data_IF_849117469952
#
_entry.id   IF_849117469952
#
_cell.length_a   1.000
_cell.length_b   1.000
_cell.length_c   1.000
_cell.angle_alpha   90.00
_cell.angle_beta   90.00
_cell.angle_gamma   90.00
#
_symmetry.space_group_name_H-M   'P 1'
#
loop_
_entity.id
_entity.type
_entity.pdbx_description
1 polymer ?
#
# COMPACT_ATOMS: atom_id res chain seq x y z
N UNK A 1 -1.08 -9.83 13.60
CA UNK A 1 -0.12 -8.85 12.87
C UNK A 1 -1.06 -7.56 12.80
N UNK A 2 -0.65 -6.64 13.19
CA UNK A 2 -2.25 -5.59 12.47
C UNK A 2 -1.63 -5.13 10.74
N UNK A 3 -2.62 -4.72 9.78
CA UNK A 3 -2.23 -4.32 8.67
C UNK A 3 -1.31 -3.63 8.50
N UNK A 4 -1.15 -2.48 8.96
CA UNK A 4 -0.38 -1.08 9.00
C UNK A 4 1.11 -1.52 9.24
N UNK A 5 1.36 -2.89 10.53
CA UNK A 5 2.97 -3.31 10.51
C UNK A 5 3.38 -4.48 9.39
N UNK A 6 2.33 -5.03 9.01
CA UNK A 6 2.55 -5.51 7.74
C UNK A 6 3.17 -4.63 6.42
N UNK A 7 2.04 -3.35 6.25
CA UNK A 7 1.90 -2.51 4.91
C UNK A 7 3.88 -2.00 5.51
N UNK A 8 3.87 -1.88 6.76
CA UNK A 8 5.77 -1.16 7.06
C UNK A 8 6.53 -2.28 6.57
N UNK A 9 6.29 -3.69 7.02
CA UNK A 9 7.21 -4.83 6.60
C UNK A 9 7.82 -4.71 5.48
N UNK A 10 6.04 -4.54 5.00
CA UNK A 10 6.89 -5.16 2.50
C UNK A 10 7.31 -4.03 2.74
N UNK A 11 6.83 -2.60 3.12
CA UNK A 11 7.39 -1.79 2.19
C UNK A 11 9.14 -1.23 2.62
N UNK A 12 9.49 -1.42 3.63
CA UNK A 12 10.84 -1.75 4.01
C UNK A 12 11.62 -3.10 3.29
N UNK A 13 11.45 -3.76 3.47
CA UNK A 13 11.55 -4.58 1.98
C UNK A 13 11.82 -4.31 0.75
N UNK A 14 10.92 -3.66 -0.15
CA UNK A 14 11.05 -2.88 -1.23
C UNK A 14 11.92 -1.85 -0.80
N UNK A 15 12.01 -0.87 -0.08
CA UNK A 15 13.09 0.06 0.43
C UNK A 15 14.71 0.09 0.44
N UNK A 16 14.51 -1.46 0.80
CA UNK A 16 16.10 -1.92 1.34
C UNK A 16 16.43 -2.98 -0.11
N UNK A 17 15.44 -2.90 -1.06
CA UNK A 17 15.76 -3.38 -2.47
C UNK A 17 15.84 -5.14 -2.80
N UNK A 18 15.10 -6.00 -1.74
CA UNK A 18 14.90 -7.24 -1.10
C UNK A 18 13.96 -8.05 -2.60
N UNK A 19 13.08 -7.11 -2.85
CA UNK A 19 11.96 -7.28 -3.22
C UNK A 19 11.26 -5.84 -4.49
N UNK A 20 11.07 -6.27 -5.56
CA UNK A 20 10.84 -5.06 -6.63
C UNK A 20 9.52 -4.38 -6.21
N UNK A 21 9.34 -2.97 -7.14
CA UNK A 21 7.79 -2.30 -6.68
C UNK A 21 6.70 -3.73 -7.41
N UNK A 22 6.87 -4.17 -8.34
CA UNK A 22 5.91 -5.16 -9.14
C UNK A 22 5.55 -5.76 -7.66
N UNK A 23 6.59 -6.68 -6.92
CA UNK A 23 6.48 -7.81 -6.13
C UNK A 23 5.34 -7.40 -4.82
N UNK A 24 6.16 -5.66 -4.75
CA UNK A 24 5.38 -5.27 -3.49
C UNK A 24 4.14 -5.04 -3.96
N UNK A 25 3.51 -4.28 -5.39
CA UNK A 25 2.16 -3.92 -6.09
C UNK A 25 1.33 -5.55 -5.56
N UNK A 26 1.81 -6.38 -6.32
CA UNK A 26 1.00 -7.47 -6.33
C UNK A 26 0.92 -8.09 -4.98
N UNK A 27 1.55 -7.94 -3.55
CA UNK A 27 0.47 -8.41 -2.58
C UNK A 27 0.33 -6.86 -2.06
N UNK A 28 0.30 -5.68 -2.10
CA UNK A 28 -0.36 -4.58 -1.53
C UNK A 28 -1.70 -4.16 -1.73
N UNK A 29 -1.78 -4.35 -3.51
CA UNK A 29 -3.04 -3.88 -3.88
C UNK A 29 -4.69 -4.78 -3.09
N UNK A 30 -4.32 -5.90 -3.10
CA UNK A 30 -5.44 -6.93 -3.18
C UNK A 30 -5.30 -6.94 -1.30
N UNK A 31 -4.09 -6.58 -0.53
CA UNK A 31 -4.71 -6.31 1.09
C UNK A 31 -5.01 -5.13 1.32
N UNK A 32 -4.90 -4.00 0.30
CA UNK A 32 -5.69 -2.91 0.71
C UNK A 32 -6.62 -2.06 -0.21
N UNK A 33 -7.47 -3.00 -0.93
CA UNK A 33 -8.45 -2.82 -1.72
C UNK A 33 -9.39 -2.89 -0.72
N UNK A 34 -9.92 -3.06 0.21
CA UNK A 34 -10.55 -2.96 1.40
C UNK A 34 -10.89 -1.77 2.63
N UNK A 35 -9.54 -1.24 2.24
CA UNK A 35 -8.66 -0.78 3.40
C UNK A 35 -9.78 0.64 4.11
N UNK A 36 -10.78 0.97 3.17
CA UNK A 36 -11.62 1.72 4.07
C UNK A 36 -12.90 1.35 4.83
N UNK A 37 -12.64 -0.16 4.74
CA UNK A 37 -13.54 -0.92 5.41
C UNK A 37 -13.00 -1.04 7.34
N UNK A 38 -11.38 -0.77 7.04
CA UNK A 38 -10.74 -1.33 8.14
C UNK A 38 -10.62 -0.39 9.04
N UNK A 39 -10.73 -0.82 10.51
CA UNK A 39 -11.64 0.11 11.70
C UNK A 39 -10.09 0.95 12.13
N UNK A 40 -8.69 0.48 11.59
CA UNK A 40 -7.75 1.27 11.55
C UNK A 40 -7.27 2.37 10.97
N UNK A 41 -7.69 3.22 11.13
CA UNK A 41 -7.61 4.39 11.20
C UNK A 41 -5.86 5.01 10.33
N UNK A 42 -5.04 4.22 11.12
CA UNK A 42 -3.32 4.61 10.82
C UNK A 42 -3.38 3.88 9.87
N UNK A 43 -3.43 2.23 9.49
CA UNK A 43 -3.45 1.57 8.25
C UNK A 43 -3.91 2.53 7.20
N UNK A 44 -5.34 2.82 7.35
CA UNK A 44 -6.28 3.80 5.93
C UNK A 44 -4.92 4.65 5.76
N UNK A 45 -4.76 5.62 6.60
CA UNK A 45 -3.84 6.75 6.42
C UNK A 45 -2.41 6.17 5.23
N UNK A 46 -1.98 5.22 6.01
CA UNK A 46 -0.63 5.00 5.21
C UNK A 46 -1.09 4.17 3.89
N UNK A 47 -1.96 3.46 3.87
CA UNK A 47 -2.27 2.50 2.29
C UNK A 47 -2.63 3.93 1.36
N UNK A 48 -3.05 4.94 1.50
CA UNK A 48 -3.73 6.25 0.77
C UNK A 48 -2.50 6.61 0.55
N UNK A 49 -1.79 7.07 1.58
CA UNK A 49 -0.25 7.82 0.94
C UNK A 49 0.59 7.18 0.41
N UNK A 50 0.98 5.68 0.32
CA UNK A 50 1.27 4.81 -0.77
C UNK A 50 0.63 4.63 -2.18
N UNK A 51 -0.30 4.62 -2.00
CA UNK A 51 -1.00 4.44 -3.20
C UNK A 51 -1.12 5.66 -4.32
N UNK A 52 -1.35 6.74 -3.51
CA UNK A 52 -0.84 7.97 -4.13
C UNK A 52 0.22 8.45 -4.78
N UNK A 53 1.72 7.95 -4.04
CA UNK A 53 2.78 7.90 -4.89
C UNK A 53 2.85 7.09 -5.76
N UNK A 54 2.07 5.94 -5.34
CA UNK A 54 2.39 5.26 -6.61
C UNK A 54 1.90 5.53 -8.10
N UNK A 55 0.84 6.35 -7.75
CA UNK A 55 -0.28 6.98 -8.95
C UNK A 55 0.75 7.79 -9.68
N UNK A 56 1.29 8.34 -8.68
CA UNK A 56 2.43 9.63 -9.31
C UNK A 56 3.10 9.13 -10.32
N UNK A 57 4.29 7.81 -9.47
CA UNK A 57 4.81 7.38 -10.08
C UNK A 57 4.62 6.69 -11.95
N UNK A 58 3.33 6.43 -11.27
CA UNK A 58 2.47 5.62 -12.72
C UNK A 58 2.35 6.39 -14.04
N UNK A 59 2.17 7.77 -13.45
CA UNK A 59 2.16 8.79 -14.35
C UNK A 59 3.40 9.71 -15.16
N UNK A 60 4.55 9.13 -15.12
CA UNK A 60 6.04 9.09 -15.45
C UNK A 60 6.46 10.53 -14.80
N UNK A 61 5.62 10.92 -13.33
CA UNK A 61 6.30 12.40 -12.69
C UNK A 61 7.45 12.10 -12.35
N UNK A 62 7.70 10.85 -11.46
CA UNK A 62 9.30 10.42 -11.17
C UNK A 62 9.49 9.02 -11.52
N UNK A 63 10.81 8.96 -11.45
CA UNK A 63 11.56 7.64 -11.48
C UNK A 63 11.46 6.70 -10.49
N UNK A 64 11.98 5.54 -10.25
CA UNK A 64 11.75 4.48 -8.70
C UNK A 64 12.52 5.46 -7.91
N UNK A 65 13.61 5.58 -8.23
CA UNK A 65 14.58 5.55 -6.97
C UNK A 65 14.09 7.30 -6.43
N UNK A 66 13.78 8.41 -7.11
CA UNK A 66 12.19 9.41 -6.23
C UNK A 66 11.39 8.96 -5.75
N UNK A 67 10.48 7.90 -6.01
CA UNK A 67 9.75 7.59 -5.67
C UNK A 67 9.62 6.73 -4.14
N UNK A 68 11.08 5.76 -4.28
CA UNK A 68 11.59 5.18 -3.21
C UNK A 68 12.25 6.51 -1.86
N UNK A 69 13.01 7.68 -2.40
CA UNK A 69 13.21 8.51 -1.18
C UNK A 69 11.33 9.09 -0.67
N UNK A 70 10.56 9.61 -1.47
CA UNK A 70 9.34 9.81 -1.09
C UNK A 70 8.67 8.89 0.29
N UNK A 71 8.84 7.51 -0.29
CA UNK A 71 8.46 6.46 0.46
C UNK A 71 9.13 6.55 2.24
N UNK A 72 10.37 6.49 1.82
CA UNK A 72 11.04 6.32 3.07
C UNK A 72 10.33 7.64 3.85
N UNK A 73 10.14 8.88 3.60
CA UNK A 73 9.87 10.18 3.90
C UNK A 73 8.41 9.53 4.75
N UNK A 74 7.44 8.72 4.48
CA UNK A 74 6.56 8.49 5.02
C UNK A 74 6.74 7.19 6.16
N UNK A 75 8.09 6.61 6.54
CA UNK A 75 8.56 5.53 7.14
C UNK A 75 8.91 6.38 8.64
N UNK A 76 9.97 7.23 7.85
CA UNK A 76 11.19 7.76 9.30
C UNK A 76 10.44 8.95 9.93
N UNK A 77 9.27 9.47 9.67
CA UNK A 77 8.36 10.28 10.09
C UNK A 77 8.05 11.34 9.94
N UNK A 78 7.00 12.34 9.86
CA UNK A 78 6.77 14.21 9.73
C UNK A 78 6.66 14.26 8.08
N UNK A 79 5.44 14.29 8.10
CA UNK A 79 4.69 14.42 6.92
C UNK A 79 4.09 15.94 7.48
N UNK A 80 4.50 16.77 7.52
CA UNK A 80 4.32 18.38 7.91
C UNK A 80 3.35 18.35 6.53
N UNK A 81 1.80 18.84 7.08
CA UNK A 81 0.56 18.48 6.15
C UNK A 81 1.03 18.83 4.53
N UNK A 82 1.73 18.68 3.95
CA UNK A 82 1.29 19.41 2.31
C UNK A 82 0.04 19.74 2.18
N UNK A 83 -0.74 20.73 2.76
CA UNK A 83 -1.72 21.60 2.67
C UNK A 83 -2.22 21.91 1.70
N UNK A 84 -2.46 21.18 0.37
CA UNK A 84 -3.00 21.38 -0.81
C UNK A 84 -4.29 20.63 -0.83
N UNK A 85 -4.95 20.49 -0.46
CA UNK A 85 -6.13 19.80 -0.10
C UNK A 85 -6.92 21.44 -0.67
N UNK A 86 -7.04 21.64 -1.49
CA UNK A 86 -8.20 23.05 -1.61
C UNK A 86 -9.63 21.85 -2.02
N UNK A 87 -10.13 22.44 -0.61
CA UNK A 87 -11.66 21.71 -0.51
C UNK A 87 -12.62 22.40 -1.59
N UNK A 88 -13.70 21.57 -2.19
CA UNK A 88 -15.06 22.48 -1.87
C UNK A 88 -15.66 21.62 -0.25
N UNK A 89 -16.63 22.22 0.54
CA UNK A 89 -16.98 22.05 1.57
C UNK A 89 -18.72 21.51 1.02
N UNK A 90 -19.18 20.69 1.79
CA UNK A 90 -20.33 20.34 1.55
C UNK A 90 -20.26 18.86 2.77
N UNK A 91 -21.14 19.82 3.54
CA UNK A 91 -22.27 19.56 4.93
C UNK A 91 -23.12 18.45 5.11
N UNK A 92 -23.09 17.66 5.80
CA UNK A 92 -23.82 16.93 6.33
C UNK A 92 -24.07 15.77 7.10
N UNK A 93 -24.26 15.96 8.52
CA UNK A 93 -24.79 14.75 9.53
C UNK A 93 -23.65 13.19 10.01
N UNK A 94 -23.93 12.64 11.13
CA UNK A 94 -23.51 11.79 11.96
C UNK A 94 -24.65 10.77 11.57
N UNK A 95 -24.31 9.39 11.05
CA UNK A 95 -24.63 8.36 11.62
C UNK A 95 -23.74 7.02 12.13
N UNK A 96 -24.15 7.19 13.54
CA UNK A 96 -23.47 5.87 13.90
C UNK A 96 -24.01 4.47 13.69
N UNK A 97 -23.23 3.58 13.31
CA UNK A 97 -23.38 2.37 14.00
C UNK A 97 -22.23 1.40 14.30
N UNK A 98 -22.62 0.48 15.12
CA UNK A 98 -21.17 -0.56 15.41
C UNK A 98 -21.18 -1.82 14.90
N UNK A 99 -19.95 -2.50 14.55
CA UNK A 99 -20.33 -3.95 13.94
C UNK A 99 -18.90 -4.02 14.19
N UNK A 100 -18.16 -5.09 14.96
CA UNK A 100 -16.83 -5.46 15.09
C UNK A 100 -16.50 -6.52 13.92
N UNK A 101 -15.78 -5.37 13.41
CA UNK A 101 -15.06 -5.75 12.00
C UNK A 101 -13.57 -6.64 12.63
N UNK A 102 -13.37 -7.84 12.17
CA UNK A 102 -12.23 -9.05 12.55
C UNK A 102 -11.35 -8.67 11.39
N UNK A 103 -10.53 -7.93 11.54
CA UNK A 103 -8.94 -7.47 10.90
C UNK A 103 -8.28 -8.48 10.56
N UNK A 104 -8.76 -9.88 9.84
CA UNK A 104 -7.90 -11.12 9.88
C UNK A 104 -7.20 -10.50 8.45
N UNK A 105 -5.92 -10.71 8.36
CA UNK A 105 -5.32 -10.66 7.07
C UNK A 105 -5.96 -11.95 6.39
N UNK A 106 -6.21 -11.70 4.95
CA UNK A 106 -6.70 -12.62 4.13
C UNK A 106 -5.50 -13.03 3.13
N UNK A 107 -4.70 -13.81 4.17
CA UNK A 107 -3.66 -14.44 3.03
C UNK A 107 -3.99 -15.69 3.18
N UNK A 108 -4.55 -16.53 1.74
CA UNK A 108 -4.41 -17.18 0.71
C UNK A 108 -4.19 -17.06 -0.61
N UNK A 109 -3.33 -17.02 -1.33
CA UNK A 109 -3.01 -17.29 -2.55
C UNK A 109 -2.30 -18.74 -2.24
N UNK A 110 -2.55 -20.10 -3.01
CA UNK A 110 -1.64 -20.77 -2.95
C UNK A 110 -1.05 -20.62 -4.17
N UNK A 111 -0.15 -20.59 -4.13
CA UNK A 111 0.84 -20.73 -5.95
C UNK A 111 1.28 -22.10 -5.54
N UNK A 112 0.27 -23.06 -5.81
CA UNK A 112 1.05 -24.39 -6.61
C UNK A 112 0.63 -24.32 -8.11
N UNK A 113 1.97 -24.18 -8.98
CA UNK A 113 1.76 -24.45 -10.42
C UNK A 113 2.91 -23.47 -11.31
N UNK A 114 4.08 -24.19 -10.45
CA UNK A 114 5.14 -25.14 -11.24
C UNK A 114 5.64 -24.52 -12.50
N UNK A 115 6.89 -24.33 -12.57
CA UNK A 115 7.70 -23.93 -13.56
C UNK A 115 8.37 -25.23 -14.07
N UNK A 116 8.43 -25.68 -14.94
CA UNK A 116 9.93 -26.58 -16.09
C UNK A 116 9.79 -25.69 -17.52
N UNK A 117 11.02 -25.31 -17.32
CA UNK A 117 12.25 -25.47 -17.72
C UNK A 117 12.66 -25.55 -19.21
N UNK A 118 13.54 -24.81 -19.05
CA UNK A 118 14.57 -24.55 -20.81
C UNK A 118 14.80 -25.90 -20.96
N UNK A 119 14.91 -26.80 -22.49
CA UNK A 119 16.31 -27.12 -22.65
C UNK A 119 15.37 -27.18 -24.81
N UNK A 120 16.69 -26.84 -25.18
CA UNK A 120 16.68 -26.72 -26.43
C UNK A 120 17.61 -27.97 -26.89
N UNK A 121 17.39 -28.25 -28.70
CA UNK A 121 18.12 -29.13 -29.69
C UNK A 121 17.66 -30.74 -29.85
N UNK A 122 17.73 -30.10 -31.07
CA UNK A 122 17.77 -31.76 -32.00
C UNK A 122 16.95 -31.31 -33.49
#
# INVERSE_FOLDING_TARGET
MDLKEQIRSWLVEYLSGRIGLEEFRDWFSPNTWDIDECPDLEAQLLAHQIEHRIAEYTSDVWDEDELRDLLRLLIHGDVAASANQTAPSITTAPQSLSTSANCSAAAQVSWIGFGRELTKAG
#
